data_IF_133921746093
#
_entry.id   IF_133921746093
#
_cell.length_a   1.000
_cell.length_b   1.000
_cell.length_c   1.000
_cell.angle_alpha   90.00
_cell.angle_beta   90.00
_cell.angle_gamma   90.00
#
_symmetry.space_group_name_H-M   'P 1'
#
loop_
_entity.id
_entity.type
_entity.pdbx_description
1 polymer ?
#
# COMPACT_ATOMS: atom_id res chain seq x y z
N UNK A 1 18.66 19.35 -49.63
CA UNK A 1 19.55 19.55 -48.53
C UNK A 1 18.45 19.53 -47.64
N UNK A 2 16.97 20.22 -47.36
CA UNK A 2 16.16 20.27 -46.57
C UNK A 2 15.33 19.26 -46.00
N UNK A 3 15.38 17.82 -46.62
CA UNK A 3 14.88 16.99 -45.78
C UNK A 3 16.00 16.10 -45.12
N UNK A 4 17.14 15.76 -45.60
CA UNK A 4 18.16 15.51 -44.54
C UNK A 4 18.52 16.43 -43.23
N UNK A 5 18.42 17.51 -42.97
CA UNK A 5 18.52 18.38 -42.63
C UNK A 5 16.77 18.36 -40.84
N UNK A 6 15.84 18.13 -41.88
CA UNK A 6 14.59 17.21 -40.84
C UNK A 6 15.39 16.40 -40.53
N UNK A 7 15.63 15.01 -41.06
CA UNK A 7 15.55 13.49 -40.01
C UNK A 7 16.79 13.80 -39.30
N UNK A 8 18.13 14.50 -39.67
CA UNK A 8 18.82 14.67 -38.57
C UNK A 8 18.31 15.26 -37.34
N UNK A 9 17.84 16.49 -37.75
CA UNK A 9 17.29 17.17 -35.76
C UNK A 9 15.95 15.95 -35.86
N UNK A 10 15.48 15.35 -36.18
CA UNK A 10 14.40 14.20 -35.72
C UNK A 10 15.27 13.30 -35.20
N UNK A 11 16.45 13.08 -35.09
CA UNK A 11 16.84 11.88 -33.74
C UNK A 11 17.81 12.35 -33.41
N UNK A 12 18.48 13.80 -33.25
CA UNK A 12 18.40 13.97 -32.54
C UNK A 12 17.49 14.12 -31.03
N UNK A 13 16.05 14.85 -31.60
CA UNK A 13 15.24 14.67 -30.34
C UNK A 13 14.65 13.77 -29.90
N UNK A 14 15.09 12.53 -30.36
CA UNK A 14 14.81 11.24 -30.22
C UNK A 14 15.79 10.97 -29.27
N UNK A 15 16.58 10.97 -29.17
CA UNK A 15 18.15 10.47 -28.55
C UNK A 15 18.12 11.54 -27.17
N UNK A 16 17.36 12.74 -26.92
CA UNK A 16 17.16 13.73 -25.90
C UNK A 16 16.02 13.11 -25.03
N UNK A 17 15.39 12.09 -25.89
CA UNK A 17 14.21 10.91 -24.87
C UNK A 17 14.50 9.93 -24.60
N UNK A 18 15.47 9.38 -24.48
CA UNK A 18 16.40 8.56 -23.53
C UNK A 18 16.32 8.87 -22.57
N UNK A 19 15.35 7.88 -21.61
CA UNK A 19 15.17 7.94 -20.19
C UNK A 19 16.64 6.58 -19.93
N UNK A 20 17.44 7.45 -19.26
CA UNK A 20 18.65 6.73 -18.74
C UNK A 20 18.02 5.21 -17.56
N UNK A 21 18.37 4.13 -17.36
CA UNK A 21 17.39 3.67 -16.17
C UNK A 21 18.36 3.71 -15.08
N UNK A 22 16.96 4.44 -14.21
CA UNK A 22 17.42 4.96 -13.03
C UNK A 22 17.66 3.85 -11.95
N UNK A 23 18.96 3.76 -10.88
CA UNK A 23 19.68 2.55 -10.43
C UNK A 23 18.64 2.39 -9.31
N UNK A 24 17.97 1.13 -9.06
CA UNK A 24 17.77 1.29 -7.29
C UNK A 24 18.26 2.38 -6.74
N UNK A 25 19.16 2.67 -6.36
CA UNK A 25 20.14 3.42 -5.52
C UNK A 25 20.37 4.79 -5.44
N UNK A 26 19.48 5.21 -6.51
CA UNK A 26 20.05 6.71 -6.87
C UNK A 26 19.44 7.55 -5.78
N UNK A 27 18.46 7.22 -4.89
CA UNK A 27 18.60 7.94 -4.00
C UNK A 27 19.42 8.29 -2.87
N UNK A 28 20.32 7.79 -2.83
CA UNK A 28 21.72 7.47 -2.05
C UNK A 28 22.75 8.46 -2.58
N UNK A 29 22.97 9.23 -1.26
CA UNK A 29 24.05 10.24 -1.79
C UNK A 29 25.13 9.89 -0.63
N UNK A 30 26.06 9.09 -1.28
CA UNK A 30 27.31 8.56 -0.04
C UNK A 30 27.77 9.03 0.81
N UNK A 31 27.67 10.64 1.00
CA UNK A 31 28.23 11.67 1.55
C UNK A 31 27.17 11.43 2.50
N UNK A 32 26.41 11.53 2.43
CA UNK A 32 25.34 11.88 3.71
C UNK A 32 24.94 10.75 4.60
N UNK A 33 24.41 10.97 6.05
CA UNK A 33 24.46 9.77 7.27
C UNK A 33 22.92 9.32 6.86
N UNK A 34 22.92 8.25 7.33
CA UNK A 34 21.48 7.28 6.87
C UNK A 34 20.98 6.55 8.14
N UNK A 35 20.07 6.77 9.02
CA UNK A 35 19.62 5.55 9.73
C UNK A 35 18.31 4.79 9.15
N UNK A 36 18.57 3.13 9.63
CA UNK A 36 17.76 2.74 9.15
C UNK A 36 16.58 2.39 10.13
N UNK A 37 15.37 2.35 10.18
CA UNK A 37 14.74 1.80 11.08
C UNK A 37 13.68 0.91 10.24
N UNK A 38 12.68 0.21 11.04
CA UNK A 38 12.15 -1.11 10.15
C UNK A 38 10.47 -0.73 10.57
N UNK A 39 9.76 -0.92 9.80
CA UNK A 39 8.34 -0.64 9.11
C UNK A 39 7.75 -2.46 9.27
N UNK A 40 6.70 -2.96 9.89
CA UNK A 40 5.80 -3.95 10.37
C UNK A 40 4.75 -3.45 9.25
N UNK A 41 4.12 -2.85 10.27
CA UNK A 41 2.72 -2.42 10.18
C UNK A 41 2.20 -1.19 9.40
N UNK A 42 1.14 -0.69 8.25
CA UNK A 42 0.82 0.50 8.08
C UNK A 42 0.14 1.07 9.28
N UNK A 43 0.67 2.16 8.81
CA UNK A 43 -0.17 3.53 9.73
C UNK A 43 1.26 4.66 9.54
N UNK A 44 0.58 5.63 10.79
CA UNK A 44 1.38 6.68 11.57
C UNK A 44 2.51 6.47 12.08
N UNK A 45 3.74 6.51 11.89
CA UNK A 45 4.60 6.47 12.78
C UNK A 45 4.97 7.70 13.91
N UNK A 46 5.53 7.81 14.40
CA UNK A 46 6.39 9.18 15.60
C UNK A 46 8.09 8.37 15.90
N UNK A 47 8.98 9.77 15.49
CA UNK A 47 10.24 9.59 15.89
C UNK A 47 10.13 10.99 16.59
N UNK A 48 10.35 10.63 17.96
CA UNK A 48 10.82 11.87 19.32
C UNK A 48 11.96 11.87 19.30
N UNK A 49 12.13 13.07 19.70
CA UNK A 49 13.03 13.77 20.09
C UNK A 49 14.75 12.36 20.98
N UNK A 50 13.76 12.04 21.72
CA UNK A 50 14.67 10.70 22.87
C UNK A 50 15.21 9.70 21.66
N UNK A 51 14.65 9.25 20.79
CA UNK A 51 15.13 7.95 19.74
C UNK A 51 16.16 8.15 18.80
N UNK A 52 16.11 9.91 18.51
CA UNK A 52 17.14 10.69 17.78
C UNK A 52 18.37 10.75 18.29
N UNK A 53 18.42 11.03 19.64
CA UNK A 53 19.08 11.02 20.59
C UNK A 53 20.13 9.61 20.33
N UNK A 54 19.45 9.33 20.80
CA UNK A 54 19.76 7.46 21.03
C UNK A 54 20.04 7.25 20.05
N UNK A 55 19.70 7.21 18.83
CA UNK A 55 20.53 6.60 17.30
C UNK A 55 21.93 7.51 17.46
N UNK A 56 22.00 8.36 18.12
CA UNK A 56 23.61 8.99 17.94
C UNK A 56 23.16 10.32 16.89
N UNK A 57 22.04 10.96 16.73
CA UNK A 57 22.11 12.29 15.83
C UNK A 57 22.64 13.50 16.50
N UNK A 58 23.53 14.11 15.59
CA UNK A 58 23.84 15.68 16.46
C UNK A 58 22.99 16.58 16.51
N UNK A 59 21.62 16.51 16.83
CA UNK A 59 20.54 17.47 17.03
C UNK A 59 20.90 19.15 16.98
N UNK A 60 22.01 19.04 18.03
CA UNK A 60 22.31 20.38 18.29
C UNK A 60 22.79 21.40 17.40
N UNK A 61 22.86 20.77 15.88
CA UNK A 61 23.71 20.80 14.88
C UNK A 61 22.73 20.95 13.51
N UNK A 62 21.75 19.79 13.78
CA UNK A 62 20.89 19.78 12.97
C UNK A 62 19.26 20.36 12.66
N UNK A 63 19.36 21.16 11.75
CA UNK A 63 18.43 21.76 11.61
C UNK A 63 17.08 20.68 10.79
N UNK A 64 16.27 20.76 11.84
CA UNK A 64 14.66 19.79 11.90
C UNK A 64 14.39 19.96 11.03
N UNK A 65 13.99 21.28 9.25
CA UNK A 65 13.65 21.60 8.49
C UNK A 65 14.18 20.99 7.26
N UNK A 66 15.86 20.21 7.45
CA UNK A 66 16.51 19.53 6.70
C UNK A 66 15.98 18.30 6.72
N UNK A 67 15.54 17.87 7.68
CA UNK A 67 15.36 16.53 7.67
C UNK A 67 14.55 15.74 6.74
N UNK A 68 14.21 14.30 5.75
CA UNK A 68 13.97 13.87 5.13
C UNK A 68 13.94 12.20 5.26
N UNK A 69 13.02 11.40 4.79
CA UNK A 69 12.62 9.77 4.98
C UNK A 69 12.57 9.28 3.90
N UNK A 70 12.83 8.46 3.59
CA UNK A 70 13.15 7.58 2.42
C UNK A 70 12.45 6.21 2.37
N UNK A 71 11.55 5.55 1.57
CA UNK A 71 11.49 4.47 1.64
C UNK A 71 11.13 4.16 -0.07
N UNK A 72 11.04 2.60 -0.27
CA UNK A 72 11.66 2.09 -1.51
C UNK A 72 12.16 3.16 -2.39
N UNK A 73 12.89 3.74 -2.24
CA UNK A 73 13.78 4.46 -2.86
C UNK A 73 13.27 5.88 -3.59
N UNK A 74 12.33 6.14 -2.86
CA UNK A 74 11.77 8.09 -2.65
C UNK A 74 11.38 8.50 -1.52
N UNK A 75 11.51 9.73 -1.57
CA UNK A 75 11.25 10.98 -0.19
C UNK A 75 10.06 10.68 -0.14
N UNK A 76 9.73 10.78 1.24
CA UNK A 76 7.74 11.02 1.54
C UNK A 76 7.73 11.87 2.47
N UNK A 77 6.36 11.91 2.37
CA UNK A 77 6.05 13.71 2.93
C UNK A 77 6.12 13.17 4.48
N UNK A 78 6.78 14.41 5.11
CA UNK A 78 7.19 13.93 6.93
C UNK A 78 6.25 15.66 7.56
N UNK A 79 5.95 15.10 8.58
CA UNK A 79 5.68 16.62 9.59
C UNK A 79 6.25 16.62 10.48
N UNK A 80 6.73 17.60 10.71
CA UNK A 80 8.15 18.12 11.64
C UNK A 80 7.16 18.72 12.88
N UNK A 81 6.95 18.52 13.93
CA UNK A 81 6.03 19.11 15.06
C UNK A 81 7.31 19.95 15.01
N UNK A 82 7.31 21.44 15.56
CA UNK A 82 8.31 22.43 16.33
C UNK A 82 9.32 23.00 15.53
N UNK A 83 9.48 22.61 13.78
CA UNK A 83 10.70 23.09 13.19
C UNK A 83 10.83 24.50 12.69
N UNK A 84 10.14 25.39 13.33
CA UNK A 84 9.91 26.26 12.73
C UNK A 84 11.10 27.25 13.13
N UNK A 85 11.69 27.06 14.45
CA UNK A 85 12.73 28.44 15.08
C UNK A 85 13.94 27.27 14.48
N UNK A 86 14.03 26.62 13.91
CA UNK A 86 15.32 25.62 13.46
C UNK A 86 16.31 24.64 14.32
N UNK A 87 15.64 24.18 15.35
CA UNK A 87 15.81 23.50 16.73
C UNK A 87 14.86 22.07 16.53
N UNK A 88 15.56 21.01 17.37
CA UNK A 88 14.69 20.13 17.28
C UNK A 88 14.69 20.36 18.99
N UNK A 89 13.83 20.48 19.43
CA UNK A 89 13.37 20.63 21.16
C UNK A 89 12.99 19.32 21.50
N UNK A 90 13.15 19.28 23.00
CA UNK A 90 12.85 17.59 23.64
C UNK A 90 10.95 17.81 23.23
N UNK A 91 10.42 18.19 22.99
CA UNK A 91 8.96 17.85 22.92
C UNK A 91 8.40 17.64 21.42
N UNK A 92 9.59 17.86 20.63
CA UNK A 92 9.64 17.66 18.71
C UNK A 92 9.94 16.62 18.42
N UNK A 93 9.14 16.26 17.75
CA UNK A 93 9.11 15.10 16.98
C UNK A 93 8.43 15.14 15.46
N UNK A 94 8.93 13.68 14.62
CA UNK A 94 8.62 13.81 12.91
C UNK A 94 7.41 12.53 13.18
N UNK A 95 6.31 12.82 12.31
CA UNK A 95 5.42 11.82 12.00
C UNK A 95 5.63 11.85 10.63
N UNK A 96 5.33 10.59 10.13
CA UNK A 96 5.23 10.04 8.86
C UNK A 96 3.96 8.99 8.67
N UNK A 97 3.76 8.49 7.65
CA UNK A 97 3.09 7.32 7.14
C UNK A 97 3.81 6.62 6.64
N UNK A 98 3.57 5.28 7.09
CA UNK A 98 4.30 4.06 6.30
C UNK A 98 3.43 2.87 6.38
N UNK A 99 3.99 2.37 5.25
CA UNK A 99 3.42 1.08 4.37
C UNK A 99 4.80 -0.14 5.42
N UNK A 100 3.84 -1.29 5.41
CA UNK A 100 4.23 -2.41 5.81
C UNK A 100 5.11 -3.11 4.59
N UNK A 101 6.05 -4.29 4.41
CA UNK A 101 6.53 -4.82 3.55
C UNK A 101 4.69 -5.52 2.97
N UNK A 102 4.59 -4.80 1.60
CA UNK A 102 3.16 -4.81 0.56
C UNK A 102 3.90 -5.98 -0.79
N UNK A 103 5.15 -6.85 -0.38
CA UNK A 103 5.89 -7.35 -1.27
C UNK A 103 5.76 -6.89 -2.67
N UNK A 104 5.86 -5.11 -2.45
CA UNK A 104 6.08 -4.83 -3.71
C UNK A 104 7.40 -5.24 -4.67
N UNK A 105 8.70 -5.47 -4.28
CA UNK A 105 10.09 -6.22 -4.28
C UNK A 105 9.70 -7.15 -5.23
N UNK A 106 9.14 -8.06 -4.73
CA UNK A 106 8.79 -9.39 -4.75
C UNK A 106 7.96 -9.67 -6.70
N UNK A 107 7.76 -8.67 -6.87
CA UNK A 107 7.19 -8.67 -8.39
C UNK A 107 8.33 -9.20 -9.24
N UNK A 108 9.96 -8.35 -8.88
CA UNK A 108 10.76 -8.63 -9.96
C UNK A 108 11.10 -9.86 -9.63
N UNK A 109 11.10 -10.96 -8.61
CA UNK A 109 10.63 -12.05 -8.74
C UNK A 109 10.43 -13.44 -9.54
N UNK A 110 9.12 -12.72 -9.95
CA UNK A 110 8.61 -13.44 -11.15
C UNK A 110 8.76 -13.14 -12.79
N UNK A 111 9.36 -14.55 -13.54
CA UNK A 111 9.42 -14.35 -15.12
C UNK A 111 8.20 -13.25 -15.62
N UNK A 112 6.86 -12.98 -15.34
CA UNK A 112 5.91 -11.90 -15.80
C UNK A 112 6.04 -11.07 -14.32
N UNK A 113 6.05 -9.96 -13.90
CA UNK A 113 5.56 -8.95 -12.67
C UNK A 113 4.09 -9.01 -12.69
N UNK A 114 3.40 -9.18 -13.57
CA UNK A 114 1.65 -9.57 -13.77
C UNK A 114 1.40 -10.79 -13.22
N UNK A 115 2.29 -11.93 -12.86
CA UNK A 115 1.77 -13.04 -12.47
C UNK A 115 2.06 -13.01 -11.09
N UNK A 116 2.64 -11.86 -9.78
CA UNK A 116 2.12 -11.79 -8.91
C UNK A 116 0.80 -11.39 -8.44
N UNK A 117 0.02 -12.91 -7.62
CA UNK A 117 -1.38 -12.13 -7.62
C UNK A 117 -1.40 -11.58 -6.18
N UNK A 118 -0.68 -12.15 -4.93
CA UNK A 118 -0.86 -12.08 -3.87
C UNK A 118 -0.25 -10.25 -3.79
N UNK A 119 -0.70 -8.79 -3.51
CA UNK A 119 0.15 -7.85 -3.57
C UNK A 119 0.61 -7.32 -2.47
N UNK A 120 0.08 -7.37 -1.87
CA UNK A 120 0.15 -7.57 -0.02
C UNK A 120 0.49 -7.78 0.70
N UNK A 121 0.93 -9.55 0.47
CA UNK A 121 1.98 -10.38 1.33
C UNK A 121 2.94 -10.92 0.60
N UNK A 122 4.49 -10.43 1.46
CA UNK A 122 5.63 -11.02 0.89
C UNK A 122 5.54 -12.21 0.96
N UNK A 123 6.33 -13.15 -0.25
CA UNK A 123 6.94 -14.21 -0.01
C UNK A 123 8.02 -14.61 1.25
N UNK A 124 8.62 -13.16 1.78
CA UNK A 124 9.83 -14.10 2.55
C UNK A 124 9.58 -13.29 4.01
N UNK A 125 9.58 -11.58 4.27
CA UNK A 125 8.81 -11.06 5.79
C UNK A 125 8.21 -10.00 5.33
N UNK A 126 7.28 -9.81 6.35
CA UNK A 126 6.66 -8.40 6.75
C UNK A 126 7.47 -7.47 7.06
N UNK A 127 8.33 -7.07 7.14
CA UNK A 127 9.23 -5.79 7.57
C UNK A 127 10.17 -5.42 6.46
N UNK A 128 9.95 -3.97 6.12
CA UNK A 128 10.26 -2.83 5.21
C UNK A 128 11.63 -2.46 6.12
N UNK A 129 12.23 -1.82 5.14
CA UNK A 129 13.44 -0.66 5.96
C UNK A 129 12.91 0.42 5.21
N UNK A 130 12.89 1.77 6.10
CA UNK A 130 13.01 3.15 5.80
C UNK A 130 13.95 3.96 6.29
N UNK A 131 14.55 4.99 6.00
CA UNK A 131 15.88 5.38 6.44
C UNK A 131 15.68 7.44 6.13
N UNK A 132 15.88 7.41 7.59
CA UNK A 132 15.97 8.74 8.01
C UNK A 132 17.44 9.40 7.47
N UNK A 133 17.52 10.59 7.65
CA UNK A 133 18.47 11.38 6.63
C UNK A 133 18.54 12.65 7.00
N UNK A 134 19.27 13.56 6.82
CA UNK A 134 19.22 15.37 6.44
C UNK A 134 20.05 15.97 5.49
N UNK A 135 19.68 16.84 5.04
CA UNK A 135 20.50 17.23 4.14
C UNK A 135 20.78 19.07 4.34
N UNK A 136 21.43 19.05 3.47
CA UNK A 136 21.34 21.16 3.27
C UNK A 136 20.22 22.00 2.94
N UNK A 137 19.17 21.49 2.33
CA UNK A 137 17.75 22.25 1.85
C UNK A 137 16.65 22.19 3.11
N UNK A 138 16.20 23.05 2.84
CA UNK A 138 14.73 23.76 4.27
C UNK A 138 13.70 23.38 2.88
N UNK A 139 13.83 22.65 1.68
CA UNK A 139 12.92 22.27 0.70
C UNK A 139 12.96 20.97 0.67
N UNK A 140 12.35 19.99 1.58
CA UNK A 140 11.91 18.91 1.52
C UNK A 140 10.55 18.36 1.60
N UNK A 141 10.24 17.36 1.29
CA UNK A 141 8.92 16.50 1.15
C UNK A 141 8.43 16.80 2.40
N UNK A 142 7.14 17.81 2.49
CA UNK A 142 6.32 17.92 3.81
C UNK A 142 5.05 17.71 4.15
N UNK A 143 4.05 17.49 4.57
CA UNK A 143 2.59 17.28 4.99
C UNK A 143 2.14 18.74 5.35
N UNK A 144 1.06 19.61 4.49
CA UNK A 144 1.33 20.85 4.57
C UNK A 144 -0.13 20.76 5.56
N UNK A 145 -0.10 21.43 6.51
CA UNK A 145 -1.56 21.89 7.18
C UNK A 145 -2.41 22.51 6.24
N UNK A 146 -3.46 21.77 6.91
CA UNK A 146 -5.12 22.21 6.47
C UNK A 146 -5.93 22.46 7.76
N UNK A 147 -5.71 24.04 8.36
CA UNK A 147 -6.27 24.08 9.90
C UNK A 147 -8.23 24.78 9.44
N UNK A 148 -8.15 24.79 8.36
CA UNK A 148 -9.84 25.59 8.12
C UNK A 148 -11.10 24.83 8.77
N UNK A 149 -11.67 25.11 9.67
CA UNK A 149 -12.75 24.74 10.89
C UNK A 149 -13.83 25.51 10.57
N UNK A 150 -14.32 26.24 9.61
CA UNK A 150 -15.21 26.99 8.70
C UNK A 150 -16.72 25.94 8.85
N UNK A 151 -17.10 25.23 8.95
CA UNK A 151 -18.04 23.98 8.45
C UNK A 151 -19.39 24.59 7.95
N UNK A 152 -19.81 25.94 9.25
CA UNK A 152 -21.04 26.23 8.38
C UNK A 152 -21.32 26.76 6.81
N UNK A 153 -20.55 26.83 5.95
CA UNK A 153 -20.72 26.74 4.84
C UNK A 153 -20.86 25.91 4.00
N UNK A 154 -20.62 24.70 4.23
CA UNK A 154 -20.44 23.77 3.42
C UNK A 154 -21.44 22.50 3.72
N UNK A 155 -22.00 21.76 2.81
CA UNK A 155 -23.17 20.65 3.12
C UNK A 155 -22.32 19.35 3.26
N UNK A 156 -22.28 19.05 4.42
CA UNK A 156 -21.54 17.28 4.77
C UNK A 156 -21.19 16.93 3.73
N UNK A 157 -20.64 15.85 3.50
CA UNK A 157 -20.28 14.36 2.30
C UNK A 157 -21.22 13.38 2.35
N UNK A 158 -22.00 12.27 1.83
CA UNK A 158 -23.02 11.41 2.13
C UNK A 158 -22.22 10.13 2.90
N UNK A 159 -21.27 9.87 1.72
CA UNK A 159 -20.17 9.19 1.85
C UNK A 159 -18.49 9.51 1.52
N UNK A 160 -17.71 8.28 2.20
CA UNK A 160 -16.73 7.95 1.19
C UNK A 160 -16.70 6.68 0.75
N UNK A 161 -15.09 6.35 -0.09
CA UNK A 161 -15.16 5.18 -0.46
C UNK A 161 -14.74 4.30 0.21
N UNK A 162 -15.10 3.49 0.47
CA UNK A 162 -14.24 2.62 1.37
C UNK A 162 -13.50 0.95 0.55
N UNK A 163 -12.24 0.75 0.59
CA UNK A 163 -11.92 -0.14 0.23
C UNK A 163 -12.23 -1.56 0.69
N UNK A 164 -11.82 -2.58 0.76
CA UNK A 164 -11.89 -3.81 1.86
C UNK A 164 -11.18 -4.58 0.83
N UNK A 165 -9.89 -5.34 1.64
CA UNK A 165 -9.29 -6.03 0.36
C UNK A 165 -9.02 -7.48 1.70
N UNK A 166 -9.67 -8.35 1.10
CA UNK A 166 -8.89 -10.14 1.88
C UNK A 166 -7.70 -10.58 1.64
N UNK A 167 -7.02 -10.55 1.20
CA UNK A 167 -5.88 -11.74 1.19
C UNK A 167 -5.97 -12.99 1.63
N UNK A 168 -5.28 -14.07 1.09
CA UNK A 168 -5.72 -15.36 1.89
C UNK A 168 -4.11 -16.01 1.80
N UNK A 169 -3.60 -16.50 2.56
CA UNK A 169 -2.27 -16.74 2.60
C UNK A 169 -1.73 -18.26 3.23
N UNK A 170 -2.69 -18.82 3.60
CA UNK A 170 -2.84 -20.30 4.76
C UNK A 170 -1.73 -21.02 3.97
N UNK A 171 -1.57 -21.25 2.56
CA UNK A 171 -1.00 -22.65 1.63
C UNK A 171 0.19 -21.84 0.95
N UNK A 172 1.08 -22.63 0.49
CA UNK A 172 2.23 -21.82 -0.27
C UNK A 172 2.33 -23.01 -1.55
N UNK A 173 2.17 -22.46 -2.90
CA UNK A 173 1.85 -23.15 -4.00
C UNK A 173 2.96 -22.90 -4.65
N UNK A 174 3.51 -23.96 -5.76
CA UNK A 174 4.89 -23.86 -6.45
C UNK A 174 4.68 -23.58 -8.16
N UNK A 175 3.61 -23.17 -8.15
CA UNK A 175 3.01 -23.17 -9.42
C UNK A 175 3.36 -24.20 -10.13
N UNK A 176 3.47 -24.07 -11.76
CA UNK A 176 3.38 -25.47 -12.79
C UNK A 176 4.49 -25.91 -12.35
N UNK A 177 4.70 -27.28 -12.52
CA UNK A 177 5.65 -28.49 -12.19
C UNK A 177 5.94 -28.92 -13.47
N UNK A 178 7.06 -29.15 -13.58
CA UNK A 178 7.82 -30.12 -15.17
C UNK A 178 7.38 -31.74 -14.67
N UNK A 179 6.84 -32.47 -15.10
CA UNK A 179 6.44 -34.12 -15.37
C UNK A 179 7.08 -34.65 -13.82
N UNK A 180 8.66 -33.78 -13.34
CA UNK A 180 9.47 -34.87 -12.47
C UNK A 180 8.52 -34.36 -11.36
N UNK A 181 8.02 -32.78 -11.16
CA UNK A 181 7.19 -32.42 -9.50
C UNK A 181 8.41 -31.48 -9.27
N UNK A 182 9.21 -31.14 -10.01
CA UNK A 182 10.09 -29.60 -10.12
C UNK A 182 9.67 -28.58 -10.52
N UNK A 183 9.62 -27.37 -9.38
CA UNK A 183 9.11 -26.17 -10.15
C UNK A 183 10.57 -25.76 -10.75
N UNK A 184 10.08 -24.06 -10.98
CA UNK A 184 10.95 -23.36 -11.89
C UNK A 184 11.90 -22.34 -10.48
N UNK A 185 13.11 -22.48 -10.84
CA UNK A 185 14.00 -21.75 -9.67
C UNK A 185 13.12 -19.86 -10.13
N UNK A 186 13.20 -19.74 -11.18
CA UNK A 186 11.97 -18.29 -11.65
C UNK A 186 10.69 -18.56 -11.19
N UNK A 187 10.17 -17.77 -10.37
CA UNK A 187 8.46 -17.67 -9.74
C UNK A 187 7.66 -17.66 -11.18
N UNK A 188 6.68 -18.32 -11.38
CA UNK A 188 5.71 -18.85 -12.30
C UNK A 188 4.45 -18.44 -12.01
N UNK A 189 3.56 -18.49 -13.06
CA UNK A 189 2.08 -18.20 -12.74
C UNK A 189 1.53 -19.30 -12.18
N UNK A 190 0.78 -18.95 -11.16
CA UNK A 190 0.36 -19.32 -10.15
C UNK A 190 0.91 -19.45 -9.30
N UNK A 191 1.89 -19.50 -8.71
CA UNK A 191 2.78 -19.48 -7.80
C UNK A 191 2.97 -18.37 -6.44
N UNK A 192 2.63 -18.71 -4.95
CA UNK A 192 2.59 -17.83 -4.38
C UNK A 192 1.77 -18.47 -2.74
N UNK A 193 1.67 -17.29 -2.07
CA UNK A 193 0.78 -18.11 -0.73
C UNK A 193 -1.09 -17.65 -1.08
N UNK A 194 -2.01 -19.00 -1.07
CA UNK A 194 -3.09 -18.41 -1.19
C UNK A 194 -4.04 -19.43 -0.34
N UNK A 195 -4.74 -19.22 -0.20
CA UNK A 195 -6.18 -19.70 0.64
C UNK A 195 -5.92 -21.24 0.71
N UNK A 196 -6.58 -21.90 1.36
CA UNK A 196 -7.06 -23.42 1.80
C UNK A 196 -7.36 -23.72 0.59
N UNK A 197 -6.74 -25.26 0.24
CA UNK A 197 -7.25 -26.02 -0.78
C UNK A 197 -8.57 -26.16 -1.16
N UNK A 198 -9.40 -26.42 -2.03
CA UNK A 198 -10.54 -27.12 -2.08
C UNK A 198 -10.49 -27.83 -3.09
N UNK A 199 -10.45 -28.90 -3.02
CA UNK A 199 -10.34 -29.90 -4.27
C UNK A 199 -11.85 -30.18 -4.54
N UNK A 200 -11.29 -31.22 -5.74
CA UNK A 200 -12.98 -32.14 -6.45
C UNK A 200 -13.90 -32.22 -5.14
N UNK A 201 -15.20 -31.49 -5.85
CA UNK A 201 -16.83 -31.48 -4.77
C UNK A 201 -16.83 -30.39 -4.04
N UNK A 202 -15.65 -29.96 -3.19
CA UNK A 202 -15.53 -29.02 -2.18
C UNK A 202 -15.71 -27.71 -2.63
N UNK A 203 -16.15 -26.99 -1.19
CA UNK A 203 -16.47 -25.59 -1.51
C UNK A 203 -15.68 -25.36 -0.13
N UNK A 204 -15.20 -23.43 -0.60
CA UNK A 204 -14.67 -22.63 0.33
C UNK A 204 -16.09 -21.60 0.39
N UNK A 205 -15.68 -21.05 1.97
CA UNK A 205 -16.69 -19.79 2.01
C UNK A 205 -16.30 -18.86 2.74
N UNK A 206 -16.41 -17.49 2.27
CA UNK A 206 -15.84 -16.45 2.64
C UNK A 206 -16.77 -15.18 2.99
N UNK A 207 -16.48 -14.45 4.40
CA UNK A 207 -17.60 -12.92 4.38
C UNK A 207 -16.24 -12.27 4.38
N UNK A 208 -17.00 -11.08 3.65
CA UNK A 208 -16.42 -9.51 4.06
C UNK A 208 -17.29 -8.67 4.53
N UNK A 209 -16.90 -8.37 5.30
CA UNK A 209 -17.27 -6.74 6.47
C UNK A 209 -17.55 -5.80 5.23
N UNK A 210 -18.93 -5.35 4.96
CA UNK A 210 -19.24 -4.40 4.28
C UNK A 210 -20.52 -3.81 5.06
N UNK A 211 -20.32 -3.73 6.07
CA UNK A 211 -21.52 -2.41 7.15
C UNK A 211 -20.84 -1.08 6.84
N UNK A 212 -22.38 -0.62 6.87
CA UNK A 212 -22.50 0.95 6.83
C UNK A 212 -22.18 1.19 5.30
N UNK A 213 -22.99 0.58 4.46
CA UNK A 213 -22.86 0.73 3.10
C UNK A 213 -23.86 1.79 2.76
N UNK A 214 -23.65 2.83 1.99
CA UNK A 214 -24.40 3.73 1.58
C UNK A 214 -25.12 3.59 0.11
N UNK A 215 -26.30 3.34 0.55
CA UNK A 215 -27.12 2.37 -0.26
C UNK A 215 -27.59 3.49 -1.64
N UNK A 216 -27.82 5.14 -1.31
CA UNK A 216 -27.74 6.14 -2.37
C UNK A 216 -26.34 6.45 -3.15
N UNK A 217 -25.68 5.44 -2.52
CA UNK A 217 -24.02 6.24 -3.26
C UNK A 217 -23.76 5.43 -4.66
N UNK A 218 -22.59 5.66 -5.08
CA UNK A 218 -22.14 5.11 -6.51
C UNK A 218 -22.12 3.55 -6.61
N UNK A 219 -21.90 2.94 -7.38
CA UNK A 219 -22.05 1.19 -7.67
C UNK A 219 -20.65 0.47 -6.97
N UNK A 220 -21.05 -0.42 -6.55
CA UNK A 220 -19.73 -1.46 -5.58
C UNK A 220 -19.22 -2.29 -6.95
N UNK A 221 -17.78 -2.02 -6.90
CA UNK A 221 -16.83 -3.08 -7.44
C UNK A 221 -16.32 -4.15 -6.86
N UNK A 222 -16.73 -5.38 -7.10
CA UNK A 222 -15.79 -6.63 -6.70
C UNK A 222 -14.95 -7.40 -7.49
N UNK A 223 -14.19 -7.64 -6.79
CA UNK A 223 -12.97 -8.24 -7.81
C UNK A 223 -12.53 -9.59 -6.50
N UNK A 224 -12.35 -10.50 -7.77
CA UNK A 224 -11.76 -12.28 -7.11
C UNK A 224 -11.03 -12.48 -7.94
N UNK A 225 -9.66 -12.68 -7.42
CA UNK A 225 -8.89 -13.83 -7.75
C UNK A 225 -8.95 -15.30 -7.33
N UNK A 226 -9.14 -16.39 -8.36
CA UNK A 226 -8.63 -18.01 -7.88
C UNK A 226 -7.90 -18.26 -8.76
N UNK A 227 -7.08 -19.26 -8.29
CA UNK A 227 -6.04 -20.38 -8.69
C UNK A 227 -6.35 -21.65 -9.09
N UNK A 228 -6.05 -22.10 -10.00
CA UNK A 228 -5.77 -23.85 -10.31
C UNK A 228 -4.76 -23.97 -9.68
N UNK A 229 -4.75 -25.31 -8.42
CA UNK A 229 -3.72 -25.88 -8.30
C UNK A 229 -3.33 -27.24 -8.58
N UNK A 230 -3.56 -27.70 -9.81
CA UNK A 230 -3.75 -29.10 -10.34
C UNK A 230 -3.78 -29.39 -11.74
N UNK A 231 -3.14 -30.02 -12.54
CA UNK A 231 -3.63 -30.28 -14.12
C UNK A 231 -4.06 -31.98 -14.12
N UNK A 232 -4.97 -32.21 -14.47
CA UNK A 232 -5.50 -34.01 -14.77
C UNK A 232 -5.06 -34.54 -15.89
N UNK A 233 -3.79 -34.47 -16.39
CA UNK A 233 -3.67 -34.69 -17.81
C UNK A 233 -4.46 -35.52 -18.53
N UNK A 234 -5.13 -36.27 -17.94
CA UNK A 234 -6.18 -37.53 -19.52
C UNK A 234 -7.05 -36.32 -19.82
N UNK A 235 -7.61 -35.22 -19.42
CA UNK A 235 -9.23 -34.49 -19.72
C UNK A 235 -8.27 -32.85 -19.88
N UNK A 236 -8.87 -32.15 -20.98
CA UNK A 236 -8.49 -31.00 -21.31
C UNK A 236 -10.47 -30.00 -20.77
N UNK A 237 -9.74 -28.77 -20.08
CA UNK A 237 -10.43 -28.50 -19.07
C UNK A 237 -10.92 -29.22 -17.88
N UNK A 238 -10.17 -29.83 -17.12
CA UNK A 238 -9.78 -30.43 -16.00
C UNK A 238 -10.54 -29.65 -14.63
N UNK A 239 -10.57 -28.60 -14.02
CA UNK A 239 -11.47 -27.86 -13.79
C UNK A 239 -12.80 -27.40 -14.10
N UNK A 240 -13.60 -27.39 -13.04
CA UNK A 240 -14.99 -26.64 -13.07
C UNK A 240 -15.21 -25.83 -12.23
N UNK A 241 -15.21 -24.29 -11.80
CA UNK A 241 -15.11 -23.46 -10.98
C UNK A 241 -16.39 -22.43 -11.17
N UNK A 242 -17.15 -22.67 -9.49
CA UNK A 242 -18.32 -21.60 -9.58
C UNK A 242 -18.69 -20.85 -8.00
N UNK A 243 -18.36 -19.96 -8.68
CA UNK A 243 -18.58 -18.61 -7.72
C UNK A 243 -19.98 -18.34 -7.51
N UNK A 244 -20.16 -17.88 -6.12
CA UNK A 244 -21.69 -17.09 -6.17
C UNK A 244 -21.27 -16.22 -4.81
N UNK A 245 -21.65 -15.15 -5.33
CA UNK A 245 -21.85 -13.50 -4.01
C UNK A 245 -23.06 -13.30 -5.07
N UNK A 246 -24.00 -11.95 -3.90
CA UNK A 246 -25.31 -11.11 -4.01
C UNK A 246 -25.84 -12.02 -4.83
N UNK A 247 -25.95 -11.15 -6.15
CA UNK A 247 -26.79 -12.13 -7.49
C UNK A 247 -26.11 -12.38 -8.10
N UNK A 248 -24.74 -12.29 -8.30
CA UNK A 248 -23.60 -13.09 -9.62
C UNK A 248 -23.50 -14.66 -9.08
N UNK A 249 -23.35 -14.90 -10.16
CA UNK A 249 -23.02 -16.89 -10.08
C UNK A 249 -22.03 -16.74 -11.86
N UNK A 250 -20.58 -16.70 -11.56
CA UNK A 250 -19.57 -17.07 -12.48
C UNK A 250 -19.71 -18.61 -12.17
N UNK A 251 -19.92 -19.46 -13.74
CA UNK A 251 -19.79 -20.78 -13.61
C UNK A 251 -18.43 -21.11 -14.75
N UNK A 252 -17.31 -21.71 -14.54
CA UNK A 252 -16.25 -21.80 -15.88
C UNK A 252 -15.54 -22.96 -15.85
N UNK A 253 -15.32 -23.73 -16.72
CA UNK A 253 -14.49 -24.72 -16.86
C UNK A 253 -12.97 -24.39 -17.45
N UNK A 254 -12.32 -24.49 -17.12
CA UNK A 254 -10.68 -24.28 -17.32
C UNK A 254 -9.71 -25.17 -17.10
N UNK A 255 -8.41 -25.07 -17.69
CA UNK A 255 -7.44 -26.08 -18.06
C UNK A 255 -6.10 -25.84 -16.86
N UNK A 256 -5.94 -26.82 -16.09
CA UNK A 256 -4.64 -26.95 -15.05
C UNK A 256 -4.25 -25.69 -14.55
N UNK A 257 -2.67 -25.51 -14.20
CA UNK A 257 -2.62 -24.56 -13.56
C UNK A 257 -2.82 -23.14 -14.22
N UNK A 258 -4.16 -22.23 -13.66
CA UNK A 258 -4.30 -21.28 -13.99
C UNK A 258 -4.34 -20.28 -13.02
N UNK A 259 -4.79 -18.84 -13.32
CA UNK A 259 -4.72 -17.34 -13.13
C UNK A 259 -6.29 -17.42 -13.45
N UNK A 260 -7.42 -16.93 -12.30
CA UNK A 260 -8.92 -16.54 -12.87
C UNK A 260 -9.31 -15.27 -12.15
N UNK A 261 -9.60 -14.05 -12.70
CA UNK A 261 -9.89 -13.05 -12.80
C UNK A 261 -11.52 -12.71 -12.62
N UNK A 262 -12.42 -12.55 -11.79
CA UNK A 262 -13.34 -11.96 -11.67
C UNK A 262 -13.76 -10.90 -11.47
N UNK A 263 -14.56 -10.08 -12.05
CA UNK A 263 -14.95 -8.44 -11.59
C UNK A 263 -16.65 -8.28 -12.05
N UNK A 264 -17.50 -7.89 -11.10
CA UNK A 264 -18.11 -7.86 -11.28
C UNK A 264 -18.85 -6.42 -10.51
N UNK A 265 -19.96 -5.45 -11.06
CA UNK A 265 -20.42 -4.18 -10.66
C UNK A 265 -21.69 -4.40 -10.14
N UNK A 266 -22.30 -4.05 -8.56
CA UNK A 266 -23.57 -4.33 -8.13
C UNK A 266 -23.81 -3.15 -7.83
N UNK A 267 -25.30 -2.94 -7.48
CA UNK A 267 -25.76 -1.62 -6.71
C UNK A 267 -25.27 -1.88 -5.44
N UNK A 268 -25.07 -0.91 -4.39
CA UNK A 268 -24.77 -0.82 -3.01
C UNK A 268 -25.83 -1.13 -2.38
N UNK A 269 -27.01 -0.78 -2.87
CA UNK A 269 -28.25 -1.48 -2.19
C UNK A 269 -28.27 -3.22 -2.13
N UNK A 270 -27.76 -3.64 -2.61
CA UNK A 270 -27.10 -5.28 -2.55
C UNK A 270 -26.46 -5.99 -1.31
N UNK A 271 -25.64 -4.96 -0.95
CA UNK A 271 -24.85 -5.00 0.21
C UNK A 271 -25.84 -5.17 1.60
N UNK A 272 -25.32 -5.87 2.56
CA UNK A 272 -25.67 -5.83 3.80
C UNK A 272 -24.21 -5.72 4.60
N UNK A 273 -24.43 -6.14 6.12
CA UNK A 273 -23.46 -6.05 6.78
C UNK A 273 -22.58 -6.56 6.74
N UNK A 274 -22.23 -7.81 6.22
CA UNK A 274 -21.31 -8.27 5.20
C UNK A 274 -21.94 -9.00 4.00
N UNK A 275 -21.01 -9.33 3.37
CA UNK A 275 -21.08 -9.76 2.01
C UNK A 275 -20.31 -11.42 1.65
N UNK A 276 -21.31 -12.46 1.15
CA UNK A 276 -20.64 -14.05 1.50
C UNK A 276 -20.34 -14.16 0.50
N UNK A 277 -19.30 -15.04 0.23
CA UNK A 277 -18.79 -15.60 -1.18
C UNK A 277 -18.60 -17.21 -0.43
N UNK A 278 -18.87 -17.83 -2.19
CA UNK A 278 -18.88 -18.98 -1.69
C UNK A 278 -18.00 -19.82 -3.33
N UNK A 279 -17.51 -20.17 -3.30
CA UNK A 279 -16.17 -20.81 -3.95
C UNK A 279 -16.28 -22.82 -4.34
N UNK A 280 -17.00 -23.14 -5.41
CA UNK A 280 -17.24 -24.45 -5.36
C UNK A 280 -15.88 -24.89 -6.68
N UNK A 281 -15.33 -26.35 -6.31
CA UNK A 281 -15.35 -27.24 -7.15
C UNK A 281 -16.41 -28.10 -7.81
N UNK A 282 -16.80 -28.13 -9.30
CA UNK A 282 -18.09 -28.99 -9.49
C UNK A 282 -17.34 -29.67 -9.75
N UNK A 283 -18.46 -31.31 -9.22
CA UNK A 283 -17.56 -32.74 -9.58
C UNK A 283 -18.77 -32.97 -10.74
N UNK A 284 -18.49 -33.00 -11.94
CA UNK A 284 -19.01 -33.16 -13.15
C UNK A 284 -18.90 -33.26 -14.57
N UNK A 285 -17.03 -32.83 -14.32
CA UNK A 285 -16.19 -33.04 -15.80
C UNK A 285 -16.13 -34.74 -15.49
N UNK A 286 -15.97 -35.47 -14.42
CA UNK A 286 -14.65 -36.86 -14.61
C UNK A 286 -13.94 -36.65 -14.89
N UNK A 287 -13.17 -35.25 -14.00
CA UNK A 287 -11.69 -35.41 -13.50
C UNK A 287 -11.18 -35.93 -12.73
N UNK A 288 -9.91 -36.57 -12.25
CA UNK A 288 -9.59 -36.87 -11.33
C UNK A 288 -8.98 -36.09 -10.16
N UNK A 289 -8.49 -34.86 -10.72
CA UNK A 289 -8.35 -33.79 -9.79
C UNK A 289 -9.00 -32.46 -10.19
N UNK A 290 -9.01 -31.76 -9.08
CA UNK A 290 -9.64 -30.28 -9.41
C UNK A 290 -9.69 -29.63 -7.97
N UNK A 291 -8.40 -29.19 -8.09
CA UNK A 291 -7.60 -28.45 -6.70
C UNK A 291 -7.38 -26.72 -6.83
N UNK A 292 -8.37 -26.06 -6.15
CA UNK A 292 -8.75 -24.71 -6.39
C UNK A 292 -8.09 -23.75 -4.99
N UNK A 293 -7.78 -22.65 -5.08
CA UNK A 293 -7.41 -21.96 -4.13
C UNK A 293 -8.09 -20.39 -4.22
N UNK A 294 -8.49 -19.81 -3.11
CA UNK A 294 -8.66 -17.86 -3.29
C UNK A 294 -7.71 -17.45 -2.97
N UNK A 295 -6.99 -16.38 -3.57
CA UNK A 295 -5.95 -15.71 -3.43
C UNK A 295 -6.10 -14.10 -2.81
N UNK A 296 -7.61 -13.63 -3.30
CA UNK A 296 -7.55 -12.49 -2.54
C UNK A 296 -9.61 -11.93 -3.33
N UNK A 297 -9.93 -11.54 -2.69
CA UNK A 297 -11.40 -10.41 -2.30
C UNK A 297 -11.34 -8.96 -2.11
N UNK A 298 -11.42 -8.10 -3.44
CA UNK A 298 -11.66 -7.08 -3.12
C UNK A 298 -12.88 -6.34 -3.27
N UNK A 299 -13.19 -5.54 -2.48
CA UNK A 299 -14.50 -4.74 -2.67
C UNK A 299 -14.16 -3.37 -2.45
N UNK A 300 -14.54 -2.68 -3.99
CA UNK A 300 -14.71 -0.79 -3.17
C UNK A 300 -16.26 -0.31 -3.22
N UNK A 301 -16.85 -0.17 -2.01
CA UNK A 301 -17.96 0.93 -2.15
C UNK A 301 -18.31 1.99 -1.49
N UNK A 302 -19.61 2.74 -1.47
CA UNK A 302 -19.47 3.80 -0.43
C UNK A 302 -19.74 3.52 0.89
N UNK A 303 -19.83 4.14 1.59
CA UNK A 303 -19.76 4.09 3.48
C UNK A 303 -20.33 4.97 4.04
N UNK A 304 -21.32 4.83 4.60
CA UNK A 304 -20.93 6.45 5.46
C UNK A 304 -20.29 7.07 6.37
N UNK A 305 -20.79 7.97 6.93
CA UNK A 305 -19.24 8.60 7.70
C UNK A 305 -19.23 7.62 9.25
N UNK A 306 -19.68 6.60 9.34
CA UNK A 306 -19.75 5.98 10.64
C UNK A 306 -18.64 5.49 11.00
N UNK A 307 -17.44 5.33 11.57
CA UNK A 307 -16.21 4.59 11.48
C UNK A 307 -16.14 3.65 12.37
N UNK A 308 -16.46 2.62 12.26
CA UNK A 308 -17.42 0.86 12.77
C UNK A 308 -16.73 1.36 14.04
N UNK A 309 -16.38 2.04 15.02
CA UNK A 309 -15.87 1.57 16.25
C UNK A 309 -14.24 1.58 16.31
N UNK A 310 -14.06 2.41 15.55
CA UNK A 310 -12.21 1.98 14.92
C UNK A 310 -11.78 3.50 15.71
N UNK A 311 -10.47 3.57 16.09
CA UNK A 311 -9.56 4.83 16.16
C UNK A 311 -8.80 5.15 14.93
N UNK A 312 -8.42 4.31 14.32
CA UNK A 312 -8.15 4.39 12.87
C UNK A 312 -8.81 4.03 11.84
N UNK A 313 -8.73 4.64 10.13
CA UNK A 313 -9.35 4.35 9.35
C UNK A 313 -8.65 4.64 8.00
N UNK A 314 -8.47 3.85 7.24
CA UNK A 314 -8.28 4.28 5.63
C UNK A 314 -9.08 3.95 4.67
N UNK A 315 -9.53 5.44 3.82
CA UNK A 315 -10.49 5.50 3.33
C UNK A 315 -10.17 6.16 1.88
N UNK A 316 -11.00 6.32 0.88
CA UNK A 316 -11.00 7.46 -0.21
C UNK A 316 -12.22 8.60 -0.41
N UNK A 317 -11.84 9.76 -0.11
CA UNK A 317 -12.98 10.79 -0.20
C UNK A 317 -13.11 11.36 -2.06
N UNK A 318 -14.03 11.16 -2.26
CA UNK A 318 -14.55 12.08 -3.70
C UNK A 318 -14.30 13.43 -3.49
N UNK A 319 -14.13 14.12 -4.76
CA UNK A 319 -14.36 15.85 -4.89
C UNK A 319 -15.75 16.14 -4.47
N UNK A 320 -16.18 16.96 -3.29
CA UNK A 320 -17.43 17.33 -3.34
C UNK A 320 -17.46 18.61 -4.37
N UNK A 321 -18.75 18.11 -5.14
CA UNK A 321 -19.24 18.40 -6.03
C UNK A 321 -19.95 20.08 -5.84
N UNK A 322 -19.96 21.18 -6.49
CA UNK A 322 -20.01 22.59 -6.49
C UNK A 322 -19.68 23.35 -4.88
N UNK A 323 -18.36 22.56 -4.18
CA UNK A 323 -17.75 22.96 -2.95
C UNK A 323 -16.24 23.05 -3.24
N UNK A 324 -15.56 23.87 -2.57
CA UNK A 324 -14.46 23.28 -2.64
C UNK A 324 -13.25 22.22 -1.88
N UNK A 325 -14.42 21.93 -0.87
CA UNK A 325 -13.54 20.69 0.22
C UNK A 325 -14.93 19.77 0.69
N UNK A 326 -14.40 18.84 0.76
CA UNK A 326 -15.68 17.76 1.28
C UNK A 326 -15.86 17.87 2.43
N UNK A 327 -16.77 18.08 3.26
CA UNK A 327 -16.92 17.93 5.14
C UNK A 327 -17.03 16.53 5.41
N UNK A 328 -16.66 15.88 5.87
CA UNK A 328 -16.58 14.69 6.64
C UNK A 328 -16.96 15.16 8.08
N UNK A 329 -18.25 14.09 8.09
CA UNK A 329 -18.76 14.23 10.03
C UNK A 329 -18.76 12.85 10.31
N UNK A 330 -17.59 12.58 10.60
CA UNK A 330 -17.17 11.20 11.20
C UNK A 330 -17.35 10.86 12.79
N UNK A 331 -18.43 9.77 12.90
CA UNK A 331 -18.95 9.55 14.15
C UNK A 331 -18.08 8.08 14.50
N UNK A 332 -19.42 7.62 15.71
CA UNK A 332 -19.02 5.65 16.13
C UNK A 332 -16.91 5.74 16.36
N UNK A 333 -16.42 6.46 16.36
CA UNK A 333 -14.83 6.53 16.81
C UNK A 333 -14.27 5.65 18.19
N UNK A 334 -13.69 4.96 18.34
CA UNK A 334 -13.29 4.56 19.33
C UNK A 334 -12.41 5.33 19.88
N UNK A 335 -12.44 6.23 20.88
CA UNK A 335 -11.63 6.61 21.58
C UNK A 335 -12.15 7.26 23.20
N UNK A 336 -9.73 7.64 23.49
CA UNK A 336 -10.41 7.84 24.59
C UNK A 336 -10.14 9.54 25.18
N UNK A 337 -10.84 10.27 26.11
CA UNK A 337 -10.93 11.61 26.87
C UNK A 337 -9.39 12.76 25.78
N UNK A 338 -8.43 11.66 25.88
CA UNK A 338 -6.88 12.10 26.33
C UNK A 338 -6.81 12.60 24.15
N UNK A 339 -7.43 11.62 23.20
CA UNK A 339 -6.81 11.25 22.44
C UNK A 339 -7.10 12.49 21.46
N UNK A 340 -6.28 12.92 20.97
CA UNK A 340 -6.48 13.93 19.64
C UNK A 340 -6.31 13.12 18.10
N UNK A 341 -7.07 13.53 17.36
CA UNK A 341 -7.80 13.21 16.38
C UNK A 341 -6.80 14.03 15.03
N UNK A 342 -6.03 13.42 14.42
CA UNK A 342 -5.72 13.59 12.99
C UNK A 342 -6.34 13.41 12.03
N UNK A 343 -6.43 14.06 10.34
CA UNK A 343 -6.37 13.24 9.19
C UNK A 343 -5.53 13.82 8.26
N UNK A 344 -4.80 12.66 7.51
CA UNK A 344 -3.86 12.76 6.74
C UNK A 344 -4.47 12.86 5.20
N UNK A 345 -4.68 13.59 3.56
CA UNK A 345 -4.48 13.26 2.71
C UNK A 345 -3.38 12.69 2.57
N UNK A 346 -3.05 11.30 2.19
CA UNK A 346 -2.08 11.03 1.66
C UNK A 346 -1.73 11.65 0.22
N UNK A 347 -3.22 11.82 -1.04
CA UNK A 347 -2.45 11.85 -2.43
C UNK A 347 -2.20 13.44 -2.53
N UNK A 348 -2.49 14.36 -1.21
CA UNK A 348 -2.11 15.82 -1.56
C UNK A 348 -1.26 16.12 -0.54
N UNK A 349 -0.44 15.38 0.50
CA UNK A 349 0.28 15.30 1.06
C UNK A 349 -0.28 16.67 2.45
N UNK A 350 -1.35 16.50 2.78
CA UNK A 350 -2.05 17.95 3.84
C UNK A 350 -2.49 16.66 4.70
N UNK A 351 -1.52 17.51 6.08
CA UNK A 351 -1.97 17.18 7.48
C UNK A 351 -3.40 17.95 8.11
N UNK A 352 -4.49 17.13 7.63
CA UNK A 352 -6.05 18.13 8.10
C UNK A 352 -6.38 18.15 9.58
N UNK A 353 -6.78 19.16 9.79
CA UNK A 353 -7.16 19.68 11.61
C UNK A 353 -8.94 18.46 11.61
N UNK A 354 -9.05 18.32 12.57
CA UNK A 354 -10.22 17.17 13.13
C UNK A 354 -10.45 18.33 14.43
N UNK A 355 -11.95 18.56 14.39
CA UNK A 355 -12.77 19.24 15.39
C UNK A 355 -14.00 18.68 15.91
N UNK A 356 -13.66 17.91 17.13
CA UNK A 356 -15.08 17.28 17.81
C UNK A 356 -16.46 18.70 17.76
N UNK A 357 -17.38 18.22 17.62
CA UNK A 357 -18.66 18.69 18.10
C UNK A 357 -19.42 17.73 18.27
N UNK A 358 -19.65 17.77 20.28
CA UNK A 358 -20.43 16.90 20.82
C UNK A 358 -20.15 15.16 20.07
N UNK A 359 -21.01 14.22 19.62
CA UNK A 359 -20.22 13.49 19.05
C UNK A 359 -19.57 13.09 18.14
N UNK A 360 -20.26 14.05 17.01
CA UNK A 360 -18.99 14.06 15.55
C UNK A 360 -18.07 14.96 15.49
N UNK A 361 -17.21 14.27 14.65
CA UNK A 361 -15.88 14.34 14.57
C UNK A 361 -15.57 14.98 13.10
N UNK A 362 -15.41 16.30 12.88
CA UNK A 362 -15.64 16.90 11.47
C UNK A 362 -14.27 17.53 10.99
N UNK A 363 -14.30 17.38 9.69
CA UNK A 363 -13.08 17.63 8.99
C UNK A 363 -13.35 18.20 7.17
N UNK A 364 -12.74 19.22 6.68
CA UNK A 364 -12.73 19.82 5.68
C UNK A 364 -11.59 19.26 4.79
N UNK A 365 -12.03 18.78 4.03
CA UNK A 365 -10.62 17.74 3.50
C UNK A 365 -10.72 18.62 1.54
N UNK A 366 -9.81 18.90 1.19
CA UNK A 366 -9.86 20.04 0.28
C UNK A 366 -9.89 19.15 -0.81
N UNK A 367 -10.44 19.50 -2.00
CA UNK A 367 -10.58 18.96 -3.70
C UNK A 367 -9.41 18.92 -4.25
N UNK A 368 -8.94 18.09 -5.02
CA UNK A 368 -7.58 17.80 -5.69
C UNK A 368 -8.19 17.41 -6.89
N UNK A 369 -9.05 17.18 -7.52
CA UNK A 369 -9.37 17.05 -9.22
C UNK A 369 -9.55 15.44 -9.41
N UNK A 370 -9.84 14.92 -8.02
CA UNK A 370 -10.16 13.50 -7.82
C UNK A 370 -10.46 12.97 -7.05
N UNK A 371 -10.56 11.55 -6.49
CA UNK A 371 -10.62 10.65 -5.40
C UNK A 371 -9.03 10.58 -5.03
N UNK A 372 -8.85 11.24 -3.50
CA UNK A 372 -7.87 11.09 -2.38
C UNK A 372 -8.27 10.18 -1.57
N UNK A 373 -6.70 9.48 -1.17
CA UNK A 373 -6.12 8.28 -0.03
C UNK A 373 -6.39 9.29 1.07
N UNK A 374 -7.24 8.80 2.43
CA UNK A 374 -6.86 9.36 3.49
C UNK A 374 -7.04 8.60 4.39
N UNK A 375 -6.16 8.89 5.93
CA UNK A 375 -5.85 7.88 6.87
C UNK A 375 -6.22 8.86 7.96
N UNK A 376 -7.31 9.12 9.15
CA UNK A 376 -7.31 9.17 9.66
C UNK A 376 -6.63 8.16 11.19
N UNK A 377 -6.30 8.77 12.07
CA UNK A 377 -5.85 8.32 13.24
C UNK A 377 -5.92 8.90 14.32
N UNK A 378 -6.29 8.48 15.33
CA UNK A 378 -6.09 8.56 16.89
C UNK A 378 -4.66 9.14 17.15
N UNK A 379 -4.12 10.00 18.46
CA UNK A 379 -2.97 9.84 19.05
C UNK A 379 -2.29 8.77 19.47
N UNK A 380 -3.66 7.78 19.88
CA UNK A 380 -2.93 6.84 20.90
C UNK A 380 -2.84 5.68 19.58
N UNK A 381 -2.99 5.52 18.41
CA UNK A 381 -2.87 5.05 17.32
C UNK A 381 -0.91 5.35 16.47
N UNK A 382 -0.20 6.21 16.96
CA UNK A 382 0.62 6.09 16.05
C UNK A 382 1.82 5.75 17.01
N UNK A 383 2.20 5.44 16.25
CA UNK A 383 3.28 3.94 15.98
C UNK A 383 4.64 4.42 16.30
N UNK A 384 5.80 3.36 17.16
CA UNK A 384 6.83 4.01 17.27
C UNK A 384 7.45 2.90 16.48
N UNK A 385 8.58 3.64 15.72
CA UNK A 385 9.66 2.79 14.06
C UNK A 385 10.36 1.90 15.12
N UNK A 386 10.91 0.46 14.62
CA UNK A 386 11.42 -0.41 14.95
C UNK A 386 12.67 -0.01 14.96
N UNK A 387 13.94 -0.26 15.38
CA UNK A 387 15.51 -0.60 15.82
C UNK A 387 16.46 0.74 14.95
N UNK A 388 15.82 2.01 14.88
CA UNK A 388 16.09 2.86 14.63
C UNK A 388 17.79 3.65 14.96
N UNK A 389 18.59 2.85 13.78
CA UNK A 389 20.41 2.73 14.15
C UNK A 389 21.14 2.90 12.61
N UNK A 390 22.22 3.74 12.92
CA UNK A 390 23.09 4.18 11.78
C UNK A 390 23.23 2.30 10.68
N UNK A 391 23.33 3.06 9.16
CA UNK A 391 22.92 1.83 7.76
C UNK A 391 24.68 1.77 8.22
N UNK A 392 25.53 2.15 9.24
CA UNK A 392 27.22 1.64 9.09
C UNK A 392 27.66 1.97 10.72
N UNK A 393 28.88 1.62 10.89
CA UNK A 393 29.07 1.78 12.19
C UNK A 393 30.17 1.69 12.68
N UNK A 394 31.28 1.73 11.22
CA UNK A 394 32.45 2.38 11.26
C UNK A 394 32.94 3.29 11.33
N UNK A 395 33.89 3.45 12.08
CA UNK A 395 34.16 4.87 12.16
C UNK A 395 34.46 6.12 11.59
N UNK A 396 35.10 5.58 10.00
CA UNK A 396 35.20 6.24 9.40
C UNK A 396 34.28 6.37 8.35
N UNK A 397 33.17 5.65 8.24
CA UNK A 397 32.04 5.77 7.71
C UNK A 397 30.58 5.60 8.15
N UNK A 398 30.66 6.48 9.28
CA UNK A 398 29.96 5.96 10.51
C UNK A 398 28.63 6.73 9.50
N UNK A 399 27.30 6.04 9.58
CA UNK A 399 25.87 6.22 8.92
C UNK A 399 26.13 6.44 7.65
N UNK A 400 27.18 5.83 7.01
CA UNK A 400 27.33 6.34 5.73
C UNK A 400 27.19 4.69 4.71
N UNK A 401 26.60 4.49 3.74
CA UNK A 401 26.67 3.82 2.52
C UNK A 401 27.64 3.54 2.08
N UNK A 402 27.89 2.48 1.45
CA UNK A 402 29.36 2.23 0.83
C UNK A 402 28.88 1.99 -0.57
N UNK A 403 29.83 3.08 -0.80
CA UNK A 403 29.70 3.47 -2.22
C UNK A 403 30.74 2.32 -3.03
N UNK A 404 30.24 1.04 -3.84
CA UNK A 404 31.13 -0.01 -4.22
C UNK A 404 31.21 -0.05 -5.71
N UNK A 405 31.12 1.52 -6.35
CA UNK A 405 31.06 2.04 -7.11
C UNK A 405 32.55 2.99 -7.13
N UNK A 406 32.86 3.17 -6.39
CA UNK A 406 34.15 3.92 -5.86
C UNK A 406 35.37 3.23 -6.53
N UNK A 407 36.36 4.05 -6.58
CA UNK A 407 37.20 3.77 -7.30
C UNK A 407 38.56 2.56 -6.34
N UNK A 408 38.10 2.67 -5.06
CA UNK A 408 38.58 1.35 -4.13
C UNK A 408 38.11 0.14 -4.58
N UNK A 409 36.76 -0.29 -5.45
CA UNK A 409 36.38 -1.39 -5.40
C UNK A 409 36.60 -1.91 -7.00
N UNK A 410 36.93 -0.88 -7.80
CA UNK A 410 37.18 -1.19 -9.24
C UNK A 410 37.80 -2.76 -9.94
N UNK A 411 38.59 -3.49 -8.58
CA UNK A 411 39.64 -4.66 -8.76
C UNK A 411 39.09 -5.42 -7.48
N UNK A 412 37.70 -5.69 -7.32
CA UNK A 412 38.00 -6.73 -6.22
C UNK A 412 36.87 -7.69 -7.05
N UNK A 413 36.86 -8.99 -7.24
CA UNK A 413 36.78 -9.78 -7.54
C UNK A 413 35.22 -10.08 -7.22
N UNK A 414 35.52 -10.26 -5.88
CA UNK A 414 33.85 -10.56 -4.94
C UNK A 414 33.86 -9.57 -3.91
N UNK A 415 32.79 -9.22 -3.14
CA UNK A 415 32.07 -8.94 -2.20
C UNK A 415 31.65 -9.98 -1.05
N UNK A 416 32.29 -9.71 -0.03
CA UNK A 416 32.03 -11.08 1.08
C UNK A 416 30.88 -10.59 2.10
#
# INVERSE_FOLDING_TARGET
>A
MRKSCTLFIFFILFSLASKAQSYANDWIDYSRQYFRMEIVEEGIYRIDYNMLISAGIPLSTTDPRQFQIFARGEEIPIYVYGEGDGLFNNTDFIEFYAYGNDAWLDEELFKNPNWKLNKTYSLFNDTISYYLTWNSSVNNKRYSPENDVSFTTYTPSDYFICKRYQEYNDTYYGGVTNPFGLSDPEYTKGEGWFGEVFNLGQQRSYSINTKNAFVGGPAVSIKTIVVGASDYAPLIGDHHLRIEYLSTIFDTIYEGYNVLEFNSTHLASELSDATSFVFRSVDDLNSGSDRNAVASIELIYPHNWDMEGQSSFYFYVPDATSQTKALANMTNLNLTASDSLILYDLSNNKRIKVQQNGSIYQALIPNSGGEKACYLTSSAEIKTPNNLQAVNTSMTNYAKFTDYNSAAYNKTDYII
#
